data_IF_207531408327
#
_entry.id   IF_207531408327
#
_cell.length_a   1.000
_cell.length_b   1.000
_cell.length_c   1.000
_cell.angle_alpha   90.00
_cell.angle_beta   90.00
_cell.angle_gamma   90.00
#
_symmetry.space_group_name_H-M   'P 1'
#
loop_
_entity.id
_entity.type
_entity.pdbx_description
1 polymer ?
#
# COMPACT_ATOMS: atom_id res chain seq x y z
N UNK A 1 -26.17 1.61 -4.54
CA UNK A 1 -25.70 2.14 -5.92
C UNK A 1 -24.12 0.85 -5.66
N UNK A 2 -23.92 0.34 -6.64
CA UNK A 2 -22.49 -0.11 -6.54
C UNK A 2 -21.66 0.56 -7.14
N UNK A 3 -20.65 1.27 -6.77
CA UNK A 3 -19.22 1.50 -7.48
C UNK A 3 -18.62 0.56 -8.08
N UNK A 4 -18.79 0.12 -9.35
CA UNK A 4 -17.66 -1.10 -9.79
C UNK A 4 -16.71 -0.30 -10.38
N UNK A 5 -15.57 -0.54 -9.89
CA UNK A 5 -14.16 0.11 -10.65
C UNK A 5 -13.53 -0.73 -11.55
N UNK A 6 -13.58 -0.15 -12.74
CA UNK A 6 -13.20 -1.53 -14.07
C UNK A 6 -11.46 -1.72 -13.92
N UNK A 7 -11.23 -3.04 -14.24
CA UNK A 7 -9.88 -2.81 -14.44
C UNK A 7 -9.14 -1.89 -15.53
N UNK A 8 -9.68 -1.11 -16.20
CA UNK A 8 -9.05 0.09 -16.95
C UNK A 8 -9.14 1.18 -16.42
N UNK A 9 -9.59 1.51 -15.11
CA UNK A 9 -9.61 2.14 -14.21
C UNK A 9 -8.70 2.07 -13.28
N UNK A 10 -8.44 1.34 -12.93
CA UNK A 10 -7.12 0.87 -11.96
C UNK A 10 -5.91 1.24 -12.77
N UNK A 11 -5.90 0.63 -13.99
CA UNK A 11 -5.25 0.89 -14.71
C UNK A 11 -4.08 2.58 -15.50
N UNK A 12 -5.25 3.03 -15.60
CA UNK A 12 -5.13 4.46 -15.66
C UNK A 12 -4.98 4.77 -14.46
N UNK A 13 -5.26 4.63 -13.23
CA UNK A 13 -4.13 5.24 -12.01
C UNK A 13 -3.05 4.84 -11.40
N UNK A 14 -2.81 3.47 -11.73
CA UNK A 14 -1.27 3.64 -11.89
C UNK A 14 -0.67 3.91 -13.14
N UNK A 15 -0.97 4.23 -13.89
CA UNK A 15 -0.34 5.25 -14.95
C UNK A 15 -0.19 6.48 -14.40
N UNK A 16 -0.63 7.15 -13.92
CA UNK A 16 -0.69 8.55 -13.10
C UNK A 16 -0.42 8.79 -11.95
N UNK A 17 -0.45 7.41 -10.99
CA UNK A 17 -0.20 7.11 -9.65
C UNK A 17 1.37 6.49 -8.82
N UNK A 18 1.95 5.81 -10.08
CA UNK A 18 3.42 5.89 -10.16
C UNK A 18 4.54 6.19 -10.80
N UNK A 19 5.19 6.98 -9.43
CA UNK A 19 6.34 7.38 -10.34
C UNK A 19 7.16 7.50 -10.78
N UNK A 20 7.81 7.82 -11.98
CA UNK A 20 9.01 6.79 -13.43
C UNK A 20 9.94 6.44 -12.89
N UNK A 21 10.51 7.03 -11.54
CA UNK A 21 11.25 5.89 -11.20
C UNK A 21 10.73 4.68 -10.58
N UNK A 22 9.78 4.32 -10.00
CA UNK A 22 9.30 3.38 -9.27
C UNK A 22 8.94 2.27 -10.82
N UNK A 23 8.81 3.04 -11.79
CA UNK A 23 7.83 2.58 -12.94
C UNK A 23 9.36 1.32 -13.17
N UNK A 24 10.49 2.57 -13.65
CA UNK A 24 11.84 1.85 -13.90
C UNK A 24 12.55 0.76 -12.89
N UNK A 25 12.51 1.08 -11.84
CA UNK A 25 13.12 0.07 -10.77
C UNK A 25 12.07 -1.31 -10.75
N UNK A 26 10.63 -1.12 -10.47
CA UNK A 26 9.66 -2.62 -10.61
C UNK A 26 8.41 -2.32 -11.99
N UNK A 27 9.42 -2.55 -12.89
CA UNK A 27 7.99 -2.40 -13.95
C UNK A 27 7.04 -3.54 -14.00
N UNK A 28 7.49 -4.67 -13.11
CA UNK A 28 6.06 -5.53 -12.59
C UNK A 28 5.12 -5.52 -11.43
N UNK A 29 5.15 -4.46 -10.82
CA UNK A 29 4.60 -3.66 -9.65
C UNK A 29 3.23 -3.53 -10.08
N UNK A 30 2.31 -3.77 -9.62
CA UNK A 30 1.06 -2.86 -10.04
C UNK A 30 0.47 -2.53 -8.55
N UNK A 31 1.18 -2.16 -7.81
CA UNK A 31 1.04 -1.63 -5.90
C UNK A 31 1.19 -0.12 -6.75
N UNK A 32 0.11 0.52 -5.69
CA UNK A 32 0.00 1.81 -5.78
C UNK A 32 -0.61 2.57 -4.36
N UNK A 33 0.28 3.39 -3.87
CA UNK A 33 0.55 3.65 -2.87
C UNK A 33 -0.18 5.13 -2.96
N UNK A 34 -0.89 5.34 -2.35
CA UNK A 34 -1.98 6.16 -2.27
C UNK A 34 -2.48 7.12 -0.51
N UNK A 35 -2.38 8.48 -0.48
CA UNK A 35 -2.87 8.67 1.27
C UNK A 35 -4.35 8.04 1.32
N UNK A 36 -4.25 7.87 2.66
CA UNK A 36 -5.45 7.57 3.38
C UNK A 36 -6.52 8.00 3.21
N UNK A 37 -6.62 9.24 3.12
CA UNK A 37 -7.98 9.88 2.67
C UNK A 37 -8.87 9.10 1.70
N UNK A 38 -8.17 8.40 0.73
CA UNK A 38 -8.59 7.54 -0.65
C UNK A 38 -9.66 6.45 0.17
N UNK A 39 -8.56 5.46 0.64
CA UNK A 39 -9.27 4.41 1.70
C UNK A 39 -10.11 5.05 2.47
N UNK A 40 -10.67 6.38 3.25
CA UNK A 40 -11.52 6.48 4.06
C UNK A 40 -12.58 6.63 3.11
N UNK A 41 -12.36 7.66 2.32
CA UNK A 41 -13.67 7.79 1.11
C UNK A 41 -14.04 7.03 0.78
N UNK A 42 -13.72 5.76 0.10
CA UNK A 42 -14.04 4.79 -0.23
C UNK A 42 -14.30 3.71 0.72
N UNK A 43 -14.26 3.81 2.14
CA UNK A 43 -14.75 3.23 3.20
C UNK A 43 -16.42 3.66 3.29
N UNK A 44 -16.38 5.11 3.13
CA UNK A 44 -17.85 5.63 3.32
C UNK A 44 -18.47 5.45 2.03
N UNK A 45 -18.34 5.60 1.02
CA UNK A 45 -18.96 5.35 0.03
C UNK A 45 -19.98 4.30 0.27
N UNK A 46 -18.66 2.53 0.35
CA UNK A 46 -19.08 1.53 0.57
C UNK A 46 -20.20 1.45 1.93
N UNK A 47 -19.85 2.17 2.78
CA UNK A 47 -20.71 2.43 4.26
C UNK A 47 -20.73 1.00 4.89
N UNK A 48 -20.23 0.19 4.77
CA UNK A 48 -19.96 -1.14 5.56
C UNK A 48 -18.53 -1.23 4.72
N UNK A 49 -17.23 -0.90 5.80
CA UNK A 49 -16.29 -1.90 5.10
C UNK A 49 -14.84 -1.04 6.58
N UNK A 50 -13.93 -2.32 7.20
CA UNK A 50 -12.80 -1.48 7.74
C UNK A 50 -11.44 -2.00 6.50
N UNK A 51 -10.63 -1.33 7.39
CA UNK A 51 -9.38 -1.67 6.93
C UNK A 51 -8.37 -2.32 7.83
N UNK A 52 -7.34 -2.83 7.39
CA UNK A 52 -6.47 -3.67 8.51
C UNK A 52 -5.26 -2.67 8.34
N UNK A 53 -4.66 -2.81 8.90
CA UNK A 53 -3.09 -1.83 9.51
C UNK A 53 -2.16 -3.21 9.78
N UNK A 54 -1.57 -3.07 8.47
CA UNK A 54 -0.07 -4.06 8.87
C UNK A 54 1.07 -3.22 9.19
N UNK A 55 1.98 -3.78 10.32
CA UNK A 55 3.22 -3.18 11.09
C UNK A 55 4.19 -3.19 9.70
N UNK A 56 4.67 -2.45 9.69
CA UNK A 56 6.15 -2.25 8.59
C UNK A 56 7.25 -2.46 9.33
N UNK A 57 7.44 -3.26 10.61
CA UNK A 57 8.45 -3.61 11.52
C UNK A 57 9.68 -4.20 10.33
N UNK A 58 9.37 -5.57 9.28
CA UNK A 58 10.20 -5.85 8.98
C UNK A 58 9.76 -6.58 7.76
N UNK A 59 10.49 -6.92 6.54
CA UNK A 59 10.08 -7.15 5.18
C UNK A 59 9.16 -8.62 5.15
N UNK A 60 9.60 -9.46 6.16
CA UNK A 60 8.69 -10.48 6.20
C UNK A 60 7.38 -10.07 6.21
N UNK A 61 7.18 -9.37 7.35
CA UNK A 61 5.38 -9.24 7.87
C UNK A 61 4.99 -8.33 6.55
N UNK A 62 5.73 -6.93 6.00
CA UNK A 62 5.39 -6.13 4.89
C UNK A 62 4.77 -7.27 3.56
N UNK A 63 5.92 -8.37 3.33
CA UNK A 63 5.56 -9.38 2.33
C UNK A 63 4.38 -10.12 2.66
N UNK A 64 3.75 -10.58 3.95
CA UNK A 64 2.77 -11.01 4.33
C UNK A 64 1.59 -10.50 3.98
N UNK A 65 1.81 -9.77 4.64
CA UNK A 65 0.16 -8.74 4.95
C UNK A 65 -0.32 -8.36 3.14
N UNK A 66 0.97 -7.83 2.28
CA UNK A 66 0.86 -7.72 1.13
C UNK A 66 -0.04 -8.56 0.39
N UNK A 67 0.58 -9.77 0.38
CA UNK A 67 0.08 -11.22 0.02
C UNK A 67 -1.27 -11.82 0.00
N UNK A 68 -1.53 -11.37 1.93
CA UNK A 68 -2.77 -11.57 2.33
C UNK A 68 -3.86 -10.45 1.97
N UNK A 69 -3.44 -9.21 1.55
CA UNK A 69 -4.42 -8.39 0.72
C UNK A 69 -4.42 -8.50 -0.78
N UNK A 70 -3.81 -9.18 -1.27
CA UNK A 70 -3.84 -9.67 -2.54
C UNK A 70 -4.79 -11.00 -2.69
N UNK A 71 -4.82 -11.46 -1.66
CA UNK A 71 -5.68 -12.86 -1.90
C UNK A 71 -7.02 -12.54 -1.50
N UNK A 72 -7.29 -11.71 -0.90
CA UNK A 72 -8.90 -11.28 -0.24
C UNK A 72 -9.39 -9.68 -1.32
N UNK A 73 -8.01 -9.54 -2.64
CA UNK A 73 -8.67 -8.46 -3.08
C UNK A 73 -8.58 -6.83 -2.46
N UNK A 74 -8.25 -6.65 -1.55
CA UNK A 74 -8.21 -5.46 -0.18
C UNK A 74 -7.21 -4.85 -0.26
N UNK A 75 -7.83 -3.21 -0.10
CA UNK A 75 -6.64 -2.47 0.78
C UNK A 75 -5.71 -2.35 1.89
N UNK A 76 -4.81 -1.88 2.15
CA UNK A 76 -3.99 -2.35 3.40
C UNK A 76 -3.39 -1.05 3.24
N UNK A 77 -3.34 -1.02 4.61
CA UNK A 77 -2.61 0.41 5.53
C UNK A 77 -1.16 -0.21 5.83
N UNK A 78 -0.57 -0.16 5.58
CA UNK A 78 1.08 -0.30 5.98
C UNK A 78 1.47 0.97 6.83
N UNK A 79 1.75 0.52 8.75
CA UNK A 79 2.15 1.32 9.58
C UNK A 79 3.43 0.83 10.10
N UNK A 80 3.87 2.63 10.88
CA UNK A 80 4.86 2.03 11.80
C UNK A 80 5.35 3.15 12.49
N UNK A 81 5.79 2.69 13.69
CA UNK A 81 5.92 3.88 15.20
C UNK A 81 7.30 4.43 14.71
N UNK A 82 7.15 5.84 15.60
CA UNK A 82 8.09 6.76 15.00
C UNK A 82 9.49 6.15 16.07
N UNK A 83 9.56 5.23 16.86
CA UNK A 83 10.51 4.26 17.18
C UNK A 83 10.86 3.44 16.85
N UNK A 84 10.23 2.89 16.16
CA UNK A 84 10.43 1.55 14.73
C UNK A 84 11.30 1.97 13.41
N UNK A 85 10.49 3.35 13.26
CA UNK A 85 11.57 3.65 11.64
C UNK A 85 12.44 5.40 12.04
N UNK A 86 13.57 5.35 11.12
CA UNK A 86 14.25 6.11 11.31
C UNK A 86 15.72 6.17 11.63
N UNK A 87 16.75 6.73 11.73
CA UNK A 87 17.60 6.40 12.06
C UNK A 87 18.18 5.76 13.68
N UNK A 88 17.85 6.09 14.26
CA UNK A 88 18.26 5.73 15.62
C UNK A 88 16.79 4.49 16.31
N UNK A 89 16.30 4.23 15.68
CA UNK A 89 15.24 3.59 15.40
C UNK A 89 15.93 2.03 15.63
N UNK A 90 15.41 1.19 16.51
CA UNK A 90 15.37 -0.09 17.21
C UNK A 90 15.45 -0.75 15.72
N UNK A 91 14.70 -1.04 15.35
CA UNK A 91 14.37 -1.65 14.01
C UNK A 91 15.08 -0.76 12.64
N UNK A 92 15.59 -1.86 11.69
CA UNK A 92 16.11 -1.44 10.10
C UNK A 92 15.35 -1.11 9.34
N UNK A 93 14.31 -0.41 9.29
CA UNK A 93 13.23 0.16 8.75
C UNK A 93 13.04 1.79 8.29
N UNK A 94 13.32 1.94 7.40
CA UNK A 94 12.23 3.47 7.21
C UNK A 94 11.58 4.08 6.03
N UNK A 95 10.69 4.86 6.11
CA UNK A 95 9.59 4.86 5.04
C UNK A 95 9.84 4.72 3.49
N UNK A 96 11.16 5.04 3.15
CA UNK A 96 11.57 4.72 1.70
C UNK A 96 11.49 3.22 1.84
N UNK A 97 12.61 2.38 2.53
CA UNK A 97 12.46 1.19 2.47
C UNK A 97 11.54 0.19 2.17
N UNK A 98 10.29 0.88 3.10
CA UNK A 98 9.09 0.65 3.48
C UNK A 98 8.00 -0.03 2.31
N UNK A 99 8.54 1.84 1.60
CA UNK A 99 7.69 1.95 0.23
C UNK A 99 8.18 0.82 -0.53
N UNK A 100 9.35 1.00 -1.20
CA UNK A 100 10.03 0.01 -1.87
C UNK A 100 9.74 -1.30 -1.83
N UNK A 101 9.48 -1.62 -0.37
CA UNK A 101 9.50 -3.30 -0.32
C UNK A 101 7.63 -3.35 -0.86
N UNK A 102 7.18 -2.46 -0.62
CA UNK A 102 5.48 -2.60 -1.07
C UNK A 102 5.48 -3.19 -3.03
N UNK A 103 6.28 -2.48 -3.91
CA UNK A 103 6.70 -2.55 -4.87
C UNK A 103 7.59 -3.88 -5.06
N UNK A 104 8.51 -4.32 -3.95
CA UNK A 104 9.10 -5.57 -4.66
C UNK A 104 8.31 -7.04 -4.04
#
# INVERSE_FOLDING_TARGET
>A
MKATVSQKDFDEALKVGRPPNITTLFPNSRALIVSGKYIDRAMLAKGRAIAMAGNGRSHFVIHGVLRAAQRANAALIIEIAKSEGGTNAYCAVNYWNIARQVDA
#
